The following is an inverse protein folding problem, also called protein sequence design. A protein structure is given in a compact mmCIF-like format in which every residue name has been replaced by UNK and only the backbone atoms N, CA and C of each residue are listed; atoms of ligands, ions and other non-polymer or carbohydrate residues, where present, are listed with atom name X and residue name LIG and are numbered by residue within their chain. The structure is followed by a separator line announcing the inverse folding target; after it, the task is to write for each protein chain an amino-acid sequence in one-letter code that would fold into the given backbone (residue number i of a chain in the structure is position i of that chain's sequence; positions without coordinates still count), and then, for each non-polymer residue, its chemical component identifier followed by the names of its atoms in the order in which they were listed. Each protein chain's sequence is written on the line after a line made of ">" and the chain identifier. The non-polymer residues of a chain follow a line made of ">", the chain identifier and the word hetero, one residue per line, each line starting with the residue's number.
data_IF_677306949118
#
_entry.id   IF_677306949118
#
_cell.length_a   1.000
_cell.length_b   1.000
_cell.length_c   1.000
_cell.angle_alpha   90.00
_cell.angle_beta   90.00
_cell.angle_gamma   90.00
#
_symmetry.space_group_name_H-M   'P 1'
#
loop_
_entity.id
_entity.type
_entity.pdbx_description
1 polymer ?
#
# COMPACT_ATOMS: atom_id res chain seq x y z
N UNK A 1 -22.89 17.03 -87.25
CA UNK A 1 -22.52 16.35 -86.73
C UNK A 1 -22.36 16.41 -85.58
N UNK A 2 -22.06 16.06 -84.27
CA UNK A 2 -22.66 14.32 -83.65
C UNK A 2 -21.24 14.14 -83.46
N UNK A 3 -20.86 13.59 -81.99
CA UNK A 3 -21.38 13.35 -81.32
C UNK A 3 -20.19 13.79 -80.01
N UNK A 4 -20.35 13.91 -78.35
CA UNK A 4 -21.52 13.02 -77.51
C UNK A 4 -20.98 13.10 -76.18
N UNK A 5 -22.47 12.17 -75.50
CA UNK A 5 -22.46 12.41 -74.09
C UNK A 5 -20.91 11.89 -73.24
N UNK A 6 -21.10 12.63 -72.14
CA UNK A 6 -20.21 11.83 -70.59
C UNK A 6 -21.19 12.65 -69.90
N UNK A 7 -21.78 12.54 -68.73
CA UNK A 7 -22.04 13.08 -67.16
C UNK A 7 -20.55 12.68 -66.19
N UNK A 8 -20.08 13.72 -65.47
CA UNK A 8 -19.13 13.72 -64.42
C UNK A 8 -20.32 13.98 -63.57
N UNK A 9 -20.60 13.00 -62.54
CA UNK A 9 -21.01 13.13 -61.39
C UNK A 9 -20.70 13.98 -59.94
N UNK A 10 -21.06 14.70 -59.34
CA UNK A 10 -20.80 15.32 -58.16
C UNK A 10 -20.76 14.56 -56.97
N UNK A 11 -19.11 14.26 -56.61
CA UNK A 11 -19.08 13.67 -55.67
C UNK A 11 -17.73 14.38 -54.70
N UNK A 12 -18.91 15.62 -53.80
CA UNK A 12 -18.20 16.47 -52.70
C UNK A 12 -18.65 15.58 -51.79
N UNK A 13 -18.31 14.80 -51.03
CA UNK A 13 -18.61 13.60 -49.88
C UNK A 13 -18.24 14.69 -48.51
N UNK A 14 -19.19 15.25 -47.89
CA UNK A 14 -18.93 16.35 -47.05
C UNK A 14 -18.30 15.62 -45.72
N UNK A 15 -18.42 14.27 -45.77
CA UNK A 15 -18.40 13.52 -44.47
C UNK A 15 -17.28 13.59 -42.93
N UNK A 16 -16.00 13.87 -44.09
CA UNK A 16 -14.83 13.64 -43.75
C UNK A 16 -14.50 14.80 -42.53
N UNK A 17 -15.05 16.14 -42.46
CA UNK A 17 -14.42 16.74 -41.60
C UNK A 17 -14.84 17.18 -40.33
N UNK A 18 -16.24 16.52 -39.95
CA UNK A 18 -16.84 16.66 -38.22
C UNK A 18 -16.60 14.81 -37.93
N UNK A 19 -15.91 14.13 -38.23
CA UNK A 19 -15.74 12.99 -38.11
C UNK A 19 -14.26 13.29 -36.97
N UNK A 20 -13.26 13.86 -38.43
CA UNK A 20 -11.43 13.64 -37.74
C UNK A 20 -12.24 14.51 -36.57
N UNK A 21 -12.57 16.01 -36.44
CA UNK A 21 -12.79 17.02 -35.60
C UNK A 21 -13.52 16.59 -34.48
N UNK A 22 -13.99 15.38 -34.47
CA UNK A 22 -14.95 15.30 -32.93
C UNK A 22 -13.72 13.95 -32.54
N UNK A 23 -12.98 13.28 -33.58
CA UNK A 23 -12.16 12.39 -33.38
C UNK A 23 -10.59 13.02 -32.39
N UNK A 24 -10.35 14.51 -32.91
CA UNK A 24 -9.15 15.28 -32.19
C UNK A 24 -9.74 15.70 -30.89
N UNK A 25 -10.96 15.94 -30.75
CA UNK A 25 -11.85 16.45 -29.30
C UNK A 25 -11.82 15.11 -28.34
N UNK A 26 -12.09 13.91 -28.94
CA UNK A 26 -12.30 12.71 -27.82
C UNK A 26 -10.79 12.92 -27.27
N UNK A 27 -9.46 12.38 -28.88
CA UNK A 27 -7.77 12.07 -28.39
C UNK A 27 -7.99 13.27 -27.09
N UNK A 28 -8.01 14.59 -27.22
CA UNK A 28 -7.74 15.56 -26.35
C UNK A 28 -8.44 15.45 -25.43
N UNK A 29 -9.45 15.30 -24.89
CA UNK A 29 -10.18 14.16 -23.84
C UNK A 29 -9.45 13.30 -23.22
N UNK A 30 -8.96 12.62 -23.89
CA UNK A 30 -8.63 11.26 -23.22
C UNK A 30 -6.88 11.53 -22.75
N UNK A 31 -6.52 12.20 -23.87
CA UNK A 31 -4.88 12.69 -22.89
C UNK A 31 -5.13 13.78 -21.76
N UNK A 32 -6.30 14.55 -21.92
CA UNK A 32 -6.07 15.49 -20.38
C UNK A 32 -6.86 14.26 -19.01
N UNK A 33 -7.90 13.64 -19.53
CA UNK A 33 -8.00 12.44 -18.57
C UNK A 33 -7.53 11.67 -17.97
N UNK A 34 -6.10 11.44 -18.52
CA UNK A 34 -4.70 10.30 -18.40
C UNK A 34 -4.14 10.85 -17.25
N UNK A 35 -3.77 12.25 -17.48
CA UNK A 35 -3.18 13.41 -16.79
C UNK A 35 -3.30 13.95 -15.67
N UNK A 36 -5.11 13.62 -15.15
CA UNK A 36 -5.52 14.02 -14.15
C UNK A 36 -5.52 12.63 -13.13
N UNK A 37 -5.23 11.32 -13.74
CA UNK A 37 -4.84 9.67 -12.83
C UNK A 37 -3.70 9.82 -12.14
N UNK A 38 -4.20 9.75 -10.65
CA UNK A 38 -3.08 10.14 -9.48
C UNK A 38 -2.62 9.08 -9.82
N UNK A 39 -1.01 8.85 -9.78
CA UNK A 39 -0.11 8.28 -9.69
C UNK A 39 0.25 7.37 -8.61
N UNK A 40 0.41 5.86 -8.69
CA UNK A 40 0.94 5.14 -6.93
C UNK A 40 1.41 5.82 -6.63
N UNK A 41 2.17 6.69 -6.43
CA UNK A 41 3.12 7.44 -5.49
C UNK A 41 1.94 7.96 -3.91
N UNK A 42 0.65 8.01 -4.65
CA UNK A 42 -0.21 8.87 -3.47
C UNK A 42 -0.40 8.10 -2.08
N UNK A 43 0.26 6.40 -2.44
CA UNK A 43 -0.64 5.46 -1.41
C UNK A 43 0.56 6.02 0.10
N UNK A 44 1.50 7.06 0.45
CA UNK A 44 2.55 7.32 1.33
C UNK A 44 1.59 8.50 2.14
N UNK A 45 1.03 8.41 2.69
CA UNK A 45 0.25 9.72 3.55
C UNK A 45 1.30 10.39 4.10
N UNK A 46 1.08 11.71 3.36
CA UNK A 46 1.91 13.35 4.38
C UNK A 46 1.64 13.43 5.75
N UNK A 47 2.02 12.46 6.68
CA UNK A 47 1.88 12.37 8.35
C UNK A 47 2.23 14.26 8.52
N UNK A 48 3.45 14.28 7.93
CA UNK A 48 4.01 15.42 8.89
C UNK A 48 3.04 17.20 8.48
N UNK A 49 1.61 16.72 7.56
CA UNK A 49 0.80 17.70 7.64
C UNK A 49 -0.21 17.94 9.39
N UNK A 50 0.09 16.55 9.70
CA UNK A 50 -0.83 15.84 11.07
C UNK A 50 0.55 16.53 12.34
N UNK A 51 1.28 16.83 12.07
CA UNK A 51 3.17 17.28 13.38
C UNK A 51 1.43 18.22 14.29
N UNK A 52 0.90 19.49 14.48
CA UNK A 52 0.32 19.95 15.68
C UNK A 52 -0.76 18.88 16.55
N UNK A 53 -1.17 17.80 15.72
CA UNK A 53 -1.83 16.98 16.31
C UNK A 53 -0.91 15.46 16.78
N UNK A 54 -0.42 15.30 17.76
CA UNK A 54 0.44 14.02 18.21
C UNK A 54 -0.25 13.13 18.21
N UNK A 55 -1.56 12.93 18.27
CA UNK A 55 -2.63 11.65 18.00
C UNK A 55 -2.44 11.46 17.03
N UNK A 56 -2.93 12.17 15.85
CA UNK A 56 -3.34 11.88 14.62
C UNK A 56 -2.12 11.67 13.87
N UNK A 57 -1.04 12.29 14.01
CA UNK A 57 0.25 11.62 13.63
C UNK A 57 0.84 10.66 13.95
N UNK A 58 0.39 10.16 15.25
CA UNK A 58 1.15 8.73 15.65
C UNK A 58 0.13 7.50 14.25
N UNK A 59 -1.03 8.06 14.59
CA UNK A 59 -2.36 7.17 13.92
C UNK A 59 -1.58 7.19 12.57
N UNK A 60 -1.59 8.20 11.90
CA UNK A 60 -0.83 8.11 10.82
C UNK A 60 0.20 7.90 10.51
N UNK A 61 1.26 7.77 11.27
CA UNK A 61 3.10 6.79 10.85
C UNK A 61 2.85 5.59 11.45
N UNK A 62 1.49 5.05 12.52
CA UNK A 62 1.68 3.23 12.51
C UNK A 62 0.83 2.94 11.52
N UNK A 63 -0.13 3.49 10.63
CA UNK A 63 -0.98 3.15 9.57
C UNK A 63 0.02 3.18 8.13
N UNK A 64 1.72 3.81 8.28
CA UNK A 64 2.43 3.66 7.32
C UNK A 64 3.33 2.70 7.41
N UNK A 65 3.54 1.72 8.64
CA UNK A 65 4.06 0.90 9.40
C UNK A 65 5.16 1.04 10.63
N UNK A 66 4.92 2.28 10.58
CA UNK A 66 6.09 2.85 11.78
C UNK A 66 5.97 2.13 13.14
N UNK A 67 6.99 0.96 13.16
CA UNK A 67 7.11 0.12 14.46
C UNK A 67 6.59 0.46 16.12
N UNK A 68 7.56 2.20 15.96
CA UNK A 68 7.30 2.84 17.61
C UNK A 68 5.77 3.22 17.48
N UNK A 69 5.50 4.00 16.67
CA UNK A 69 4.30 4.78 16.68
C UNK A 69 2.76 3.49 16.96
N UNK A 70 3.04 2.59 16.21
CA UNK A 70 2.05 1.30 16.34
C UNK A 70 2.47 0.30 17.88
N UNK A 71 3.86 0.41 18.35
CA UNK A 71 4.14 -0.05 20.02
C UNK A 71 3.24 1.20 20.72
N UNK A 72 3.46 2.31 20.20
CA UNK A 72 2.32 3.64 21.70
C UNK A 72 1.02 3.38 21.17
N UNK A 73 0.57 3.21 20.31
CA UNK A 73 -1.30 2.89 19.88
C UNK A 73 -1.59 1.45 21.15
N UNK A 74 -0.67 0.57 20.54
CA UNK A 74 -0.73 -0.62 21.58
C UNK A 74 -0.87 -0.98 22.99
N UNK A 75 0.17 -0.06 23.72
CA UNK A 75 0.22 0.48 25.09
C UNK A 75 -0.53 1.44 25.53
N UNK A 76 -1.14 2.52 24.49
CA UNK A 76 -2.62 3.50 24.90
C UNK A 76 -3.55 1.93 25.20
N UNK A 77 -3.69 1.15 23.77
CA UNK A 77 -4.60 0.58 24.45
C UNK A 77 -4.46 -0.31 25.52
N UNK A 78 -3.64 -1.18 25.51
CA UNK A 78 -3.13 -1.70 27.02
C UNK A 78 -3.56 -1.06 28.09
N UNK A 79 -2.97 0.21 28.75
CA UNK A 79 -3.57 1.26 29.50
C UNK A 79 -5.17 0.99 29.81
N UNK A 80 -5.48 1.39 28.45
CA UNK A 80 -7.29 1.79 28.50
C UNK A 80 -7.87 0.40 28.69
N UNK A 81 -6.98 -1.01 28.50
CA UNK A 81 -7.47 -2.13 28.88
C UNK A 81 -8.29 -2.97 27.66
N UNK A 82 -8.34 -2.08 26.62
CA UNK A 82 -8.71 -2.55 25.05
C UNK A 82 -7.74 -3.98 24.71
N UNK A 83 -7.33 -4.64 25.22
CA UNK A 83 -6.73 -6.07 24.88
C UNK A 83 -6.83 -6.78 23.39
N UNK A 84 -7.95 -6.75 23.00
CA UNK A 84 -8.04 -6.77 21.43
C UNK A 84 -7.01 -5.60 20.76
N UNK A 85 -7.54 -4.31 20.80
CA UNK A 85 -6.70 -3.09 20.06
C UNK A 85 -5.09 -3.18 20.54
N UNK A 86 -5.07 -3.50 21.75
CA UNK A 86 -3.29 -3.82 22.18
C UNK A 86 -2.96 -4.92 21.45
N UNK A 87 -3.55 -6.08 21.47
CA UNK A 87 -2.52 -7.18 20.60
C UNK A 87 -2.81 -6.72 19.05
N UNK A 88 -3.54 -6.04 18.40
CA UNK A 88 -3.65 -5.93 17.03
C UNK A 88 -2.49 -5.00 16.81
N UNK A 89 -2.26 -3.97 17.50
CA UNK A 89 -1.13 -3.02 17.54
C UNK A 89 0.21 -3.35 17.76
N UNK A 90 0.23 -3.95 18.82
CA UNK A 90 1.32 -4.82 19.27
C UNK A 90 2.11 -6.17 18.44
N UNK A 91 1.24 -6.84 17.75
CA UNK A 91 1.52 -7.75 16.73
C UNK A 91 2.66 -7.19 15.70
N UNK A 92 2.13 -6.02 14.92
CA UNK A 92 2.64 -5.67 13.81
C UNK A 92 4.01 -4.99 14.19
N UNK A 93 3.45 -3.92 15.30
CA UNK A 93 4.99 -3.39 16.12
C UNK A 93 6.54 -4.63 16.21
N UNK A 94 5.51 -5.98 16.78
CA UNK A 94 6.53 -6.91 17.26
C UNK A 94 6.89 -7.52 15.95
N UNK A 95 6.22 -7.90 15.06
CA UNK A 95 6.78 -8.21 13.54
C UNK A 95 7.99 -8.13 13.01
N UNK A 96 9.50 -8.86 12.59
CA UNK A 96 10.14 -8.85 12.17
C UNK A 96 9.78 -8.49 10.90
N UNK A 97 10.46 -7.25 10.21
CA UNK A 97 10.34 -7.37 8.98
C UNK A 97 11.73 -7.87 8.13
N UNK A 98 11.99 -8.43 6.47
CA UNK A 98 13.34 -8.55 6.03
C UNK A 98 13.26 -7.69 5.49
N UNK A 99 12.63 -6.46 5.38
CA UNK A 99 13.06 -5.22 4.20
C UNK A 99 12.37 -5.99 2.81
N UNK A 100 12.34 -6.98 2.50
CA UNK A 100 12.15 -7.22 1.24
C UNK A 100 10.16 -7.24 0.88
N UNK A 101 10.24 -6.90 0.13
CA UNK A 101 8.94 -6.66 -0.63
C UNK A 101 8.97 -7.67 -2.19
N UNK A 102 7.76 -8.57 -1.84
CA UNK A 102 7.56 -8.87 -3.50
C UNK A 102 6.64 -7.98 -4.51
N UNK A 103 7.60 -7.92 -5.61
CA UNK A 103 7.22 -7.32 -6.88
C UNK A 103 6.59 -8.06 -8.21
N UNK A 104 5.31 -7.93 -8.43
CA UNK A 104 5.18 -8.86 -9.50
C UNK A 104 5.70 -7.86 -10.58
N UNK A 105 6.24 -8.57 -11.59
CA UNK A 105 6.58 -8.26 -12.99
C UNK A 105 5.47 -9.22 -14.05
N UNK A 106 4.91 -8.97 -14.96
CA UNK A 106 4.01 -9.45 -15.62
C UNK A 106 5.23 -10.13 -16.79
N UNK A 107 4.51 -11.01 -17.60
CA UNK A 107 5.24 -11.64 -18.65
C UNK A 107 5.82 -10.67 -19.71
N UNK A 108 6.97 -10.69 -20.37
CA UNK A 108 7.72 -10.10 -21.35
C UNK A 108 8.66 -11.05 -22.18
N UNK A 109 8.18 -11.17 -23.23
CA UNK A 109 8.96 -11.07 -24.61
C UNK A 109 8.70 -12.91 -24.50
N UNK A 110 7.21 -13.55 -24.79
CA UNK A 110 6.77 -14.90 -25.08
C UNK A 110 6.73 -15.58 -24.00
N UNK A 111 7.16 -14.92 -22.35
CA UNK A 111 6.90 -15.28 -20.70
C UNK A 111 5.17 -15.92 -21.11
N UNK A 112 4.50 -16.53 -20.49
CA UNK A 112 3.48 -17.20 -20.40
C UNK A 112 2.54 -16.82 -19.16
N UNK A 113 3.90 -16.73 -18.11
CA UNK A 113 2.96 -16.18 -16.81
C UNK A 113 4.23 -15.25 -16.18
N UNK A 114 3.68 -14.01 -15.42
CA UNK A 114 4.30 -13.61 -14.76
C UNK A 114 4.86 -14.38 -13.37
N UNK A 115 6.12 -12.91 -13.05
CA UNK A 115 7.65 -13.62 -12.12
C UNK A 115 6.82 -12.66 -11.01
N UNK A 116 6.73 -13.11 -9.45
CA UNK A 116 7.36 -12.04 -8.24
C UNK A 116 8.76 -12.52 -7.83
N UNK A 117 9.33 -11.40 -7.91
CA UNK A 117 10.38 -10.91 -7.17
C UNK A 117 10.53 -10.36 -6.10
N UNK A 118 11.44 -10.79 -4.81
CA UNK A 118 12.01 -10.00 -3.59
C UNK A 118 12.53 -9.26 -3.84
N UNK A 119 12.28 -7.68 -3.69
CA UNK A 119 13.26 -6.66 -3.98
C UNK A 119 13.97 -6.18 -2.80
N UNK A 120 14.75 -5.90 -2.10
CA UNK A 120 14.91 -4.91 -0.87
C UNK A 120 14.53 -3.55 -0.83
N UNK A 121 13.16 -3.27 -0.93
CA UNK A 121 12.82 -2.06 -0.36
C UNK A 121 12.94 -0.93 1.01
N UNK A 122 13.25 -1.37 1.68
CA UNK A 122 13.34 -0.98 2.95
C UNK A 122 14.37 -1.88 3.83
N UNK A 123 14.62 -1.51 5.44
CA UNK A 123 15.53 -1.98 5.87
C UNK A 123 14.53 -2.90 7.01
N UNK A 124 16.00 -4.13 6.60
CA UNK A 124 15.43 -5.56 7.82
C UNK A 124 15.00 -4.73 9.33
N UNK A 125 14.40 -5.27 10.10
CA UNK A 125 14.11 -5.28 11.52
C UNK A 125 14.05 -6.31 12.09
N UNK A 126 14.01 -6.29 13.66
CA UNK A 126 13.94 -7.61 14.62
C UNK A 126 12.46 -7.52 15.24
N UNK A 127 11.94 -6.36 14.53
CA UNK A 127 10.26 -5.48 15.07
C UNK A 127 10.87 -5.02 16.32
N UNK A 128 9.72 -4.67 16.92
CA UNK A 128 9.83 -3.91 18.13
C UNK A 128 9.62 -4.49 19.51
N UNK A 129 10.89 -4.10 19.78
CA UNK A 129 11.50 -5.04 21.50
C UNK A 129 10.26 -5.14 22.86
N UNK A 130 10.11 -3.90 22.85
CA UNK A 130 9.17 -3.97 23.42
C UNK A 130 7.48 -4.21 23.42
N UNK A 131 7.14 -3.75 22.39
CA UNK A 131 6.03 -4.43 21.86
C UNK A 131 6.37 -6.32 21.90
N UNK A 132 6.81 -6.77 21.72
CA UNK A 132 7.75 -8.72 22.07
C UNK A 132 6.98 -8.88 23.75
N UNK A 133 8.12 -7.83 24.21
CA UNK A 133 7.25 -8.59 25.70
C UNK A 133 6.50 -7.75 25.94
N UNK A 134 5.59 -7.27 25.88
CA UNK A 134 4.26 -6.70 26.30
C UNK A 134 3.10 -7.45 25.51
N UNK A 135 3.31 -8.35 24.76
CA UNK A 135 2.54 -9.24 24.30
C UNK A 135 2.67 -10.85 24.76
N UNK A 136 3.99 -10.83 25.22
CA UNK A 136 4.40 -12.27 25.78
C UNK A 136 3.78 -11.83 27.51
N UNK A 137 3.42 -10.82 28.02
CA UNK A 137 2.51 -10.45 29.45
C UNK A 137 0.88 -10.93 28.81
N UNK A 138 0.81 -9.84 28.00
CA UNK A 138 -0.74 -10.34 27.63
C UNK A 138 -1.18 -11.80 27.50
N UNK A 139 0.11 -12.87 26.82
CA UNK A 139 -0.45 -13.87 26.29
C UNK A 139 -0.64 -15.05 27.56
N UNK A 140 1.16 -14.81 28.97
CA UNK A 140 0.85 -15.43 29.82
C UNK A 140 -0.26 -14.95 31.01
N UNK A 141 -0.70 -13.54 30.73
CA UNK A 141 -1.89 -13.33 31.86
C UNK A 141 -3.29 -13.63 31.42
N UNK A 142 -3.49 -14.16 29.91
CA UNK A 142 -4.67 -13.86 28.79
C UNK A 142 -5.77 -13.10 28.87
N UNK A 143 -4.74 -11.99 28.85
CA UNK A 143 -5.62 -10.44 28.57
C UNK A 143 -6.56 -11.00 27.32
N UNK A 144 -7.83 -10.37 27.82
CA UNK A 144 -8.53 -10.34 26.19
C UNK A 144 -8.68 -11.55 25.60
N UNK A 145 -8.01 -13.03 26.39
CA UNK A 145 -8.40 -14.57 25.81
C UNK A 145 -8.41 -15.41 26.92
N UNK A 146 -8.04 -16.62 26.33
CA UNK A 146 -7.49 -17.66 27.42
C UNK A 146 -5.80 -17.54 27.33
N UNK A 147 -5.11 -17.62 28.62
CA UNK A 147 -3.94 -17.53 28.44
C UNK A 147 -3.40 -18.74 27.21
N UNK A 148 -2.19 -18.28 26.94
CA UNK A 148 -1.20 -18.62 25.61
C UNK A 148 0.30 -18.62 25.95
N UNK A 149 0.08 -20.07 26.99
CA UNK A 149 1.93 -19.93 27.26
C UNK A 149 3.41 -20.03 26.20
N UNK A 150 2.81 -20.72 25.26
CA UNK A 150 3.30 -21.26 23.85
C UNK A 150 3.78 -19.65 23.25
N UNK A 151 2.85 -19.31 23.04
CA UNK A 151 2.74 -17.85 22.77
C UNK A 151 3.48 -16.62 23.18
N UNK A 152 3.51 -16.69 24.64
CA UNK A 152 4.06 -16.04 25.30
C UNK A 152 5.82 -16.60 25.40
N UNK A 153 6.11 -17.62 25.45
CA UNK A 153 7.34 -17.91 25.29
C UNK A 153 8.07 -17.46 24.09
N UNK A 154 6.90 -17.65 22.96
CA UNK A 154 7.77 -16.91 21.54
C UNK A 154 8.00 -15.50 21.52
N UNK A 155 7.14 -14.82 22.13
CA UNK A 155 7.47 -13.50 21.94
C UNK A 155 8.32 -13.17 22.93
N UNK A 156 9.06 -13.44 24.11
CA UNK A 156 9.97 -13.75 25.18
C UNK A 156 11.36 -14.20 24.15
N UNK A 157 10.69 -15.35 23.35
CA UNK A 157 12.21 -15.40 22.19
C UNK A 157 12.80 -14.33 21.49
N UNK A 158 11.52 -14.04 20.80
CA UNK A 158 12.13 -12.62 19.46
C UNK A 158 12.63 -11.57 20.50
N UNK A 159 12.09 -11.10 21.52
CA UNK A 159 12.44 -9.65 22.49
C UNK A 159 14.66 -10.05 22.73
N UNK A 160 14.32 -11.51 22.80
CA UNK A 160 16.08 -12.00 23.20
C UNK A 160 17.11 -11.89 21.65
N UNK A 161 16.36 -12.13 20.43
CA UNK A 161 16.93 -12.83 19.63
C UNK A 161 17.16 -10.92 18.64
N UNK A 162 16.59 -9.99 19.03
CA UNK A 162 16.59 -8.85 18.18
C UNK A 162 17.61 -7.53 19.27
N UNK A 163 18.47 -8.46 20.13
CA UNK A 163 19.56 -7.95 20.94
C UNK A 163 20.69 -8.36 20.68
N UNK A 164 21.85 -7.54 19.47
CA UNK A 164 22.86 -7.56 18.94
C UNK A 164 23.58 -6.99 20.60
N UNK A 165 25.15 -7.49 20.52
CA UNK A 165 25.96 -6.88 21.62
C UNK A 165 26.48 -5.73 21.40
#
# INVERSE_FOLDING_TARGET
>A
MSAKHAMMGKITNPLFGETMMTLLTKFCLVSLLVLILPGCSMFARDCAKLAADPAAYRACQAGQGDAQAQYELGLAAYDARDYATARRWLKLAATPSSGRTPIYMPPVGGQTYGTVMMMDTGSASAGHRGAQLLLAEIYAAGLGGAPDPELAAHYRTLATRGQLP
#
